data_IF_416581523970
#
_entry.id   IF_416581523970
#
_cell.length_a   1.000
_cell.length_b   1.000
_cell.length_c   1.000
_cell.angle_alpha   90.00
_cell.angle_beta   90.00
_cell.angle_gamma   90.00
#
_symmetry.space_group_name_H-M   'P 1'
#
loop_
_entity.id
_entity.type
_entity.pdbx_description
1 polymer ?
#
# COMPACT_ATOMS: atom_id res chain seq x y z
N UNK A 1 -36.76 -12.67 -42.74
CA UNK A 1 -36.12 -11.56 -43.06
C UNK A 1 -36.02 -10.07 -42.11
N UNK A 2 -35.13 -10.00 -41.39
CA UNK A 2 -35.39 -8.95 -40.48
C UNK A 2 -34.21 -8.22 -41.02
N UNK A 3 -34.42 -7.10 -41.51
CA UNK A 3 -32.90 -6.54 -42.12
C UNK A 3 -32.36 -5.84 -40.14
N UNK A 4 -31.33 -5.91 -39.76
CA UNK A 4 -30.49 -5.79 -38.81
C UNK A 4 -29.52 -4.68 -39.60
N UNK A 5 -30.02 -2.84 -39.24
CA UNK A 5 -29.52 -2.05 -39.09
C UNK A 5 -28.26 -1.69 -38.53
N UNK A 6 -27.03 -2.29 -38.74
CA UNK A 6 -25.49 -1.89 -38.60
C UNK A 6 -25.54 -0.47 -38.64
N UNK A 7 -26.21 0.42 -37.19
CA UNK A 7 -25.53 1.67 -37.40
C UNK A 7 -24.02 1.64 -37.25
N UNK A 8 -23.21 1.78 -38.07
CA UNK A 8 -21.90 2.32 -38.05
C UNK A 8 -21.65 4.47 -37.72
N UNK A 9 -21.22 3.87 -36.64
CA UNK A 9 -20.66 4.65 -36.32
C UNK A 9 -19.49 5.38 -35.81
N UNK A 10 -18.68 6.00 -37.14
CA UNK A 10 -17.50 6.28 -37.55
C UNK A 10 -17.34 7.55 -36.64
N UNK A 11 -16.24 8.04 -36.06
CA UNK A 11 -15.50 8.61 -35.82
C UNK A 11 -16.02 10.12 -33.98
N UNK A 12 -15.30 10.12 -33.62
CA UNK A 12 -14.43 11.15 -32.80
C UNK A 12 -12.87 10.99 -32.72
N UNK A 13 -11.95 11.43 -33.89
CA UNK A 13 -10.33 11.74 -33.43
C UNK A 13 -10.32 12.84 -31.88
N UNK A 14 -9.16 12.52 -31.38
CA UNK A 14 -8.88 12.99 -30.58
C UNK A 14 -8.67 12.24 -28.86
N UNK A 15 -7.96 11.21 -28.96
CA UNK A 15 -7.98 10.71 -27.53
C UNK A 15 -6.63 9.59 -27.20
N UNK A 16 -5.27 10.51 -26.24
CA UNK A 16 -4.43 9.93 -25.86
C UNK A 16 -4.98 8.66 -25.50
N UNK A 17 -3.94 7.57 -26.36
CA UNK A 17 -4.43 6.45 -26.49
C UNK A 17 -5.08 5.76 -25.37
N UNK A 18 -6.09 5.26 -25.05
CA UNK A 18 -6.74 4.26 -24.19
C UNK A 18 -5.46 3.13 -24.19
N UNK A 19 -5.06 2.63 -22.94
CA UNK A 19 -4.70 1.18 -23.26
C UNK A 19 -5.32 0.12 -23.79
N UNK A 20 -4.55 -0.60 -24.58
CA UNK A 20 -5.42 -1.61 -25.21
C UNK A 20 -6.27 -2.49 -24.19
N UNK A 21 -5.58 -2.58 -23.25
CA UNK A 21 -6.11 -3.25 -21.92
C UNK A 21 -7.32 -2.87 -21.76
N UNK A 22 -7.59 -1.50 -21.23
CA UNK A 22 -8.25 -0.77 -20.86
C UNK A 22 -9.59 -0.64 -21.48
N UNK A 23 -9.45 -0.65 -23.11
CA UNK A 23 -10.49 -1.24 -24.17
C UNK A 23 -11.30 -2.38 -24.20
N UNK A 24 -11.15 -3.50 -23.35
CA UNK A 24 -11.64 -4.41 -22.52
C UNK A 24 -13.17 -4.26 -22.45
N UNK A 25 -13.79 -5.11 -22.18
CA UNK A 25 -14.90 -4.73 -21.38
C UNK A 25 -14.98 -5.15 -19.49
N UNK A 26 -14.81 -4.75 -18.99
CA UNK A 26 -14.90 -4.55 -17.49
C UNK A 26 -14.98 -5.93 -17.14
N UNK A 27 -16.04 -7.10 -16.99
CA UNK A 27 -15.97 -8.67 -16.64
C UNK A 27 -14.63 -9.51 -17.51
N UNK A 28 -14.33 -9.26 -18.84
CA UNK A 28 -13.25 -9.51 -19.29
C UNK A 28 -11.82 -9.03 -18.80
N UNK A 29 -11.73 -8.20 -17.97
CA UNK A 29 -10.72 -7.41 -17.61
C UNK A 29 -10.37 -8.11 -16.13
N UNK A 30 -11.72 -8.26 -15.24
CA UNK A 30 -12.53 -8.62 -14.28
C UNK A 30 -11.39 -10.18 -14.18
N UNK A 31 -11.89 -11.10 -14.88
CA UNK A 31 -11.06 -12.31 -15.61
C UNK A 31 -9.92 -12.28 -15.36
N UNK A 32 -8.76 -10.89 -16.55
CA UNK A 32 -7.58 -11.14 -16.53
C UNK A 32 -7.22 -10.80 -14.68
N UNK A 33 -7.51 -9.79 -13.88
CA UNK A 33 -7.05 -10.15 -12.35
C UNK A 33 -7.06 -11.05 -11.97
N UNK A 34 -8.22 -12.23 -11.55
CA UNK A 34 -8.55 -13.13 -11.22
C UNK A 34 -7.54 -14.19 -11.51
N UNK A 35 -7.02 -14.31 -12.60
CA UNK A 35 -5.90 -14.93 -13.08
C UNK A 35 -4.49 -14.38 -12.73
N UNK A 36 -4.43 -13.07 -13.01
CA UNK A 36 -3.29 -12.43 -12.60
C UNK A 36 -2.84 -12.04 -11.53
N UNK A 37 -3.60 -12.48 -10.47
CA UNK A 37 -3.45 -11.88 -8.97
C UNK A 37 -3.29 -13.26 -8.25
N UNK A 38 -3.16 -13.48 -7.13
CA UNK A 38 -2.86 -15.08 -6.19
C UNK A 38 -4.01 -15.15 -6.32
N UNK A 39 -4.18 -16.37 -6.04
CA UNK A 39 -5.33 -17.14 -5.80
C UNK A 39 -6.10 -17.17 -4.26
N UNK A 40 -5.44 -17.08 -3.39
CA UNK A 40 -5.43 -17.09 -1.91
C UNK A 40 -5.92 -15.78 -1.89
N UNK A 41 -7.17 -15.72 -0.43
CA UNK A 41 -7.56 -14.59 -0.10
C UNK A 41 -6.46 -13.53 0.93
N UNK A 42 -5.54 -14.19 1.22
CA UNK A 42 -4.81 -13.50 2.03
C UNK A 42 -3.00 -13.29 1.54
N UNK A 43 -2.64 -12.05 1.68
CA UNK A 43 -1.14 -11.80 1.16
C UNK A 43 -0.52 -11.44 2.37
N UNK A 44 0.64 -12.10 2.58
CA UNK A 44 1.74 -12.09 4.20
C UNK A 44 2.64 -11.20 3.75
N UNK A 45 3.25 -10.55 4.24
CA UNK A 45 3.86 -9.39 3.65
C UNK A 45 4.96 -9.39 5.31
N UNK A 46 6.38 -9.20 5.55
CA UNK A 46 7.27 -9.29 6.45
C UNK A 46 7.67 -7.75 6.29
N UNK A 47 7.23 -7.10 7.59
CA UNK A 47 7.81 -6.08 8.15
C UNK A 47 9.30 -6.20 8.41
N UNK A 48 10.60 -5.37 7.27
CA UNK A 48 12.13 -5.59 8.32
C UNK A 48 12.06 -3.80 8.78
N UNK A 49 13.15 -3.43 8.90
CA UNK A 49 13.44 -2.28 9.38
C UNK A 49 12.86 -1.33 7.98
N UNK A 50 13.53 -1.29 7.01
CA UNK A 50 13.93 -0.84 5.87
C UNK A 50 13.09 -0.71 4.89
N UNK A 51 12.32 -2.85 4.12
CA UNK A 51 11.83 -3.00 3.67
C UNK A 51 10.83 -3.55 3.90
N UNK A 52 9.42 -3.89 3.31
CA UNK A 52 8.49 -4.46 3.05
C UNK A 52 8.81 -5.76 2.30
N UNK A 53 8.63 -6.85 2.51
CA UNK A 53 9.36 -8.24 1.49
C UNK A 53 7.72 -9.31 1.60
N UNK A 54 7.42 -9.59 0.28
CA UNK A 54 6.37 -10.02 0.52
C UNK A 54 6.71 -11.81 0.71
N UNK A 55 6.17 -12.40 1.46
CA UNK A 55 6.04 -13.96 1.96
C UNK A 55 5.57 -14.69 1.39
N UNK A 56 4.43 -14.27 0.61
CA UNK A 56 3.74 -14.94 -0.49
C UNK A 56 4.49 -15.73 -1.83
N UNK A 57 4.81 -16.84 -2.15
CA UNK A 57 5.64 -17.33 -3.14
C UNK A 57 5.10 -16.99 -4.03
N UNK A 58 3.96 -16.45 -4.05
CA UNK A 58 2.59 -15.67 -5.35
C UNK A 58 3.20 -14.42 -5.93
N UNK A 59 3.74 -14.29 -6.97
CA UNK A 59 4.42 -12.65 -7.50
C UNK A 59 3.24 -12.01 -7.52
N UNK A 60 2.96 -11.15 -7.15
CA UNK A 60 1.96 -10.19 -7.00
C UNK A 60 2.43 -9.44 -8.69
N UNK A 61 1.53 -9.25 -9.38
CA UNK A 61 2.18 -8.50 -11.28
C UNK A 61 2.38 -7.16 -10.70
N UNK A 62 2.98 -6.71 -10.35
CA UNK A 62 4.06 -5.59 -10.03
C UNK A 62 3.90 -4.47 -11.14
N UNK A 63 4.75 -5.06 -12.16
CA UNK A 63 4.55 -4.72 -13.42
C UNK A 63 3.16 -3.59 -14.01
N UNK A 64 2.25 -4.86 -13.85
CA UNK A 64 0.77 -4.38 -13.77
C UNK A 64 0.23 -3.60 -12.88
N UNK A 65 0.21 -2.86 -12.15
CA UNK A 65 0.52 -1.74 -11.00
C UNK A 65 1.28 -0.56 -11.85
N UNK A 66 2.06 -1.04 -12.48
CA UNK A 66 3.38 -0.01 -12.83
C UNK A 66 3.31 0.68 -14.67
N UNK A 67 2.44 0.33 -15.47
CA UNK A 67 1.76 0.50 -16.51
C UNK A 67 1.27 1.49 -17.31
N UNK A 68 0.44 2.04 -16.23
CA UNK A 68 -0.16 3.42 -16.52
C UNK A 68 -1.24 3.95 -15.12
N UNK A 69 -1.69 4.80 -14.80
CA UNK A 69 -2.03 5.64 -13.70
C UNK A 69 -3.73 4.62 -13.73
N UNK A 70 -4.21 4.87 -15.14
CA UNK A 70 -5.75 4.03 -14.85
C UNK A 70 -5.70 2.35 -14.69
N UNK A 71 -4.79 1.79 -15.15
CA UNK A 71 -4.53 0.37 -14.49
C UNK A 71 -4.15 0.13 -13.55
N UNK A 72 -3.04 1.15 -12.97
CA UNK A 72 -2.42 1.08 -11.96
C UNK A 72 -3.99 1.07 -10.88
N UNK A 73 -4.79 2.02 -10.85
CA UNK A 73 -5.81 2.48 -10.31
C UNK A 73 -6.93 0.91 -10.20
N UNK A 74 -7.34 0.52 -11.10
CA UNK A 74 -8.70 -0.50 -11.68
C UNK A 74 -7.72 -1.42 -10.94
N UNK A 75 -6.47 -2.10 -11.19
CA UNK A 75 -5.85 -3.25 -10.40
C UNK A 75 -5.68 -2.71 -8.98
N UNK A 76 -5.54 -1.97 -8.59
CA UNK A 76 -5.05 -1.65 -7.11
C UNK A 76 -6.38 -1.64 -6.11
N UNK A 77 -7.86 -1.30 -7.35
CA UNK A 77 -9.12 -1.51 -6.64
C UNK A 77 -9.25 -3.09 -6.59
N UNK A 78 -8.95 -3.81 -7.58
CA UNK A 78 -8.83 -5.13 -7.41
C UNK A 78 -7.88 -5.38 -6.38
N UNK A 79 -7.23 -5.39 -6.29
CA UNK A 79 -6.15 -5.80 -5.30
C UNK A 79 -6.75 -5.83 -3.60
N UNK A 80 -6.79 -4.54 -3.47
CA UNK A 80 -6.62 -3.81 -2.25
C UNK A 80 -8.25 -4.32 -1.89
N UNK A 81 -9.29 -4.32 -2.33
CA UNK A 81 -10.40 -4.77 -2.07
C UNK A 81 -10.53 -6.13 -1.79
N UNK A 82 -9.94 -7.10 -2.64
CA UNK A 82 -10.42 -8.51 -2.66
C UNK A 82 -9.45 -9.13 -1.53
N UNK A 83 -8.62 -8.64 -0.76
CA UNK A 83 -7.46 -9.08 -0.34
C UNK A 83 -7.11 -8.89 1.40
N UNK A 84 -6.83 -10.14 2.13
CA UNK A 84 -6.49 -9.58 3.60
C UNK A 84 -5.06 -9.31 3.23
N UNK A 85 -4.50 -8.07 4.13
CA UNK A 85 -3.07 -7.99 3.93
C UNK A 85 -2.69 -8.49 5.43
N UNK A 86 -1.65 -9.34 5.71
CA UNK A 86 -1.23 -9.47 6.61
C UNK A 86 0.23 -9.41 7.04
N UNK A 87 0.41 -8.22 7.59
CA UNK A 87 1.94 -7.41 7.86
C UNK A 87 2.64 -8.19 9.10
N UNK A 88 3.56 -9.06 9.25
CA UNK A 88 4.22 -9.99 10.28
C UNK A 88 6.03 -9.08 10.24
N UNK A 89 6.44 -9.08 11.62
CA UNK A 89 7.45 -9.01 11.72
C UNK A 89 7.76 -8.58 13.06
N UNK A 90 8.47 -7.88 13.85
CA UNK A 90 8.78 -7.16 14.92
C UNK A 90 7.94 -5.95 15.15
N UNK A 91 7.46 -5.46 16.27
CA UNK A 91 6.47 -4.71 16.68
C UNK A 91 6.80 -3.62 15.88
N UNK A 92 8.31 -2.70 16.27
CA UNK A 92 8.30 -1.43 15.97
C UNK A 92 8.65 -1.34 14.20
N UNK A 93 9.12 -2.66 13.47
CA UNK A 93 8.95 -2.68 12.03
C UNK A 93 7.23 -2.37 11.26
N UNK A 94 6.39 -3.34 12.47
CA UNK A 94 5.13 -3.34 11.82
C UNK A 94 4.24 -2.28 12.06
N UNK A 95 4.57 -1.27 13.07
CA UNK A 95 4.52 -0.03 13.73
C UNK A 95 4.50 0.89 12.62
N UNK A 96 5.91 1.18 11.84
CA UNK A 96 6.38 1.96 11.49
C UNK A 96 5.71 1.57 9.78
N UNK A 97 5.04 0.21 9.13
CA UNK A 97 5.18 0.61 7.93
C UNK A 97 3.34 0.06 7.96
N UNK A 98 2.99 -0.23 8.71
CA UNK A 98 1.38 -0.28 8.43
C UNK A 98 0.34 1.14 8.39
N UNK A 99 0.86 1.81 9.12
CA UNK A 99 0.12 3.57 8.32
C UNK A 99 -0.36 3.79 6.87
N UNK A 100 1.05 3.45 6.04
CA UNK A 100 1.52 3.61 4.60
C UNK A 100 0.50 2.53 4.18
N UNK A 101 0.92 1.84 4.45
CA UNK A 101 -0.40 0.77 4.00
C UNK A 101 -1.24 0.70 4.12
N UNK A 102 -2.05 1.13 4.87
CA UNK A 102 -3.54 1.73 5.64
C UNK A 102 -3.98 2.66 4.52
N UNK A 103 -3.06 4.16 4.50
CA UNK A 103 -3.37 4.43 3.54
C UNK A 103 -3.36 4.60 2.25
N UNK A 104 -2.46 3.36 1.92
CA UNK A 104 -2.71 3.35 0.35
C UNK A 104 -3.65 2.09 -0.04
N UNK A 105 -4.21 1.40 0.67
CA UNK A 105 -5.67 0.46 0.98
C UNK A 105 -6.84 1.67 0.75
N UNK A 106 -6.71 2.37 1.99
CA UNK A 106 -8.01 3.62 1.69
C UNK A 106 -8.02 4.57 0.56
N UNK A 107 -6.79 4.93 0.03
CA UNK A 107 -6.99 5.50 -2.11
C UNK A 107 -7.38 4.54 -2.60
N UNK A 108 -7.64 3.44 -2.83
CA UNK A 108 -7.87 2.20 -3.39
C UNK A 108 -9.33 1.64 -3.12
N UNK A 109 -9.49 1.68 -1.72
CA UNK A 109 -10.75 1.04 -1.74
C UNK A 109 -11.93 1.96 -1.55
N UNK A 110 -13.24 1.67 -1.35
CA UNK A 110 -14.81 2.51 -1.29
C UNK A 110 -15.06 2.15 0.31
N UNK A 111 -14.77 1.04 0.52
CA UNK A 111 -15.10 0.71 1.86
C UNK A 111 -13.91 0.64 3.22
N UNK A 112 -14.83 1.11 4.21
CA UNK A 112 -13.77 0.96 5.32
C UNK A 112 -12.52 0.38 5.45
N UNK A 113 -11.74 1.11 5.91
CA UNK A 113 -10.22 0.12 6.02
C UNK A 113 -10.48 -0.33 8.29
N UNK A 114 -10.21 -1.73 7.72
CA UNK A 114 -10.03 -2.38 9.19
C UNK A 114 -8.94 -2.79 9.47
N UNK A 115 -8.12 -2.57 11.26
CA UNK A 115 -6.73 -2.72 11.60
C UNK A 115 -7.17 -3.86 11.93
N UNK A 116 -6.37 -5.29 12.58
CA UNK A 116 -6.44 -5.77 13.42
C UNK A 116 -5.06 -5.83 13.87
N UNK A 117 -4.91 -6.30 15.17
CA UNK A 117 -3.03 -6.35 15.37
C UNK A 117 -3.10 -7.35 16.58
N UNK A 118 -1.96 -8.29 16.09
CA UNK A 118 -2.34 -9.73 17.07
C UNK A 118 -0.43 -9.73 17.97
N UNK A 119 -0.63 -9.71 19.10
CA UNK A 119 0.68 -9.72 19.52
C UNK A 119 0.86 -11.59 20.03
N UNK A 120 1.99 -11.63 19.83
CA UNK A 120 2.42 -13.33 20.53
C UNK A 120 2.81 -13.51 21.80
N UNK A 121 2.38 -12.40 22.54
CA UNK A 121 2.31 -12.37 24.09
C UNK A 121 3.58 -11.10 24.43
N UNK A 122 3.28 -10.35 26.05
CA UNK A 122 3.97 -9.39 26.37
C UNK A 122 5.37 -9.25 25.72
N UNK A 123 6.27 -10.72 26.79
CA UNK A 123 7.49 -10.91 25.92
C UNK A 123 7.69 -11.02 24.26
N UNK A 124 7.13 -11.00 23.42
CA UNK A 124 7.08 -11.68 22.19
C UNK A 124 7.44 -9.99 21.47
N UNK A 125 8.88 -10.07 20.65
CA UNK A 125 9.14 -8.85 20.34
C UNK A 125 8.33 -8.55 18.78
N UNK A 126 7.39 -10.26 18.39
CA UNK A 126 7.27 -10.01 16.96
C UNK A 126 5.46 -9.84 17.24
N UNK A 127 4.89 -9.34 16.35
CA UNK A 127 3.42 -9.31 15.96
C UNK A 127 2.75 -9.60 14.79
N UNK A 128 1.93 -9.74 13.92
CA UNK A 128 0.78 -9.54 13.11
C UNK A 128 -0.13 -8.20 13.30
N UNK A 129 -0.36 -7.28 12.20
CA UNK A 129 -1.24 -5.95 11.96
C UNK A 129 -1.76 -7.17 10.87
N UNK A 130 -3.46 -7.31 10.87
CA UNK A 130 -4.06 -8.02 9.57
C UNK A 130 -4.58 -6.76 9.29
N UNK A 131 -4.90 -6.22 7.42
CA UNK A 131 -5.49 -5.37 6.99
C UNK A 131 -6.81 -5.41 6.26
N UNK A 132 -7.75 -5.44 5.83
CA UNK A 132 -8.87 -5.44 4.78
C UNK A 132 -9.80 -4.43 4.80
N UNK A 133 -10.16 -4.27 3.45
CA UNK A 133 -11.20 -3.19 3.28
C UNK A 133 -12.71 -4.02 3.43
N UNK A 134 -14.19 -3.56 4.13
CA UNK A 134 -15.25 -4.38 4.12
C UNK A 134 -15.45 -4.93 5.66
N UNK A 135 -16.53 -5.50 5.72
CA UNK A 135 -17.41 -6.31 7.07
C UNK A 135 -16.85 -8.01 6.28
N UNK A 136 -17.06 -8.46 5.42
CA UNK A 136 -16.83 -9.65 4.54
C UNK A 136 -15.52 -10.41 5.20
N UNK A 137 -14.68 -9.97 5.55
CA UNK A 137 -13.37 -10.74 6.19
C UNK A 137 -13.11 -10.44 7.81
N UNK A 138 -13.76 -9.83 8.35
CA UNK A 138 -13.93 -9.92 10.07
C UNK A 138 -14.10 -11.03 10.18
N UNK A 139 -14.91 -11.99 9.55
CA UNK A 139 -15.28 -13.41 10.13
C UNK A 139 -14.06 -14.48 9.60
N UNK A 140 -13.34 -14.24 9.10
CA UNK A 140 -11.95 -14.68 8.29
C UNK A 140 -11.06 -14.87 9.71
N UNK A 141 -10.96 -13.38 10.61
CA UNK A 141 -10.29 -13.25 11.58
C UNK A 141 -10.77 -13.66 12.85
N UNK A 142 -12.31 -12.79 13.21
CA UNK A 142 -12.48 -13.79 14.50
C UNK A 142 -12.62 -15.29 14.70
N UNK A 143 -12.64 -15.93 13.44
CA UNK A 143 -12.04 -17.41 13.30
C UNK A 143 -10.58 -17.77 13.84
N UNK A 144 -9.91 -16.76 13.66
CA UNK A 144 -8.40 -16.90 13.94
C UNK A 144 -8.17 -17.03 15.55
N UNK A 145 -7.66 -18.72 16.31
CA UNK A 145 -7.44 -18.32 17.92
C UNK A 145 -6.18 -18.09 17.33
N UNK A 146 -5.38 -17.63 16.87
CA UNK A 146 -3.80 -17.23 17.14
C UNK A 146 -3.65 -16.03 18.12
N UNK A 147 -2.29 -15.70 18.53
CA UNK A 147 -2.12 -14.18 19.26
C UNK A 147 -3.14 -13.75 20.23
N UNK A 148 -2.77 -12.46 20.88
CA UNK A 148 -3.55 -12.16 21.72
C UNK A 148 -3.52 -10.80 20.66
N UNK A 149 -4.91 -10.26 20.58
CA UNK A 149 -5.41 -9.26 19.84
C UNK A 149 -5.68 -7.70 20.91
N UNK A 150 -4.41 -6.73 20.43
CA UNK A 150 -4.31 -5.68 20.92
C UNK A 150 -4.47 -4.76 20.36
N UNK A 151 -5.11 -3.44 20.49
CA UNK A 151 -5.15 -2.12 20.15
C UNK A 151 -3.31 -1.63 19.47
N UNK A 152 -3.25 -0.76 18.27
CA UNK A 152 -2.37 -0.40 18.11
C UNK A 152 -1.60 0.74 19.14
N UNK A 153 -2.82 1.32 19.92
CA UNK A 153 -2.65 2.26 20.86
C UNK A 153 -1.43 1.33 21.85
N UNK A 154 -2.00 0.04 22.66
CA UNK A 154 -1.17 -0.22 23.34
C UNK A 154 -0.38 -1.15 23.15
N UNK A 155 0.17 -1.37 21.48
CA UNK A 155 1.65 -1.74 21.05
C UNK A 155 2.39 -0.84 20.97
N UNK A 156 1.90 0.88 20.47
CA UNK A 156 3.01 1.85 20.70
C UNK A 156 3.44 2.36 22.47
N UNK A 157 2.64 1.84 23.06
CA UNK A 157 2.91 1.47 24.67
C UNK A 157 4.16 0.97 24.78
N UNK A 158 3.78 -0.78 24.20
CA UNK A 158 4.71 -1.47 24.66
C UNK A 158 6.47 -1.74 24.09
N UNK A 159 6.27 -0.97 23.15
CA UNK A 159 7.41 -0.72 22.14
C UNK A 159 7.98 1.05 22.65
N UNK A 160 7.48 1.66 23.53
CA UNK A 160 8.03 2.66 23.54
C UNK A 160 8.03 3.39 22.91
N UNK A 161 7.03 3.69 21.94
CA UNK A 161 7.28 4.79 20.79
C UNK A 161 6.10 5.71 20.69
N UNK A 162 6.78 6.97 21.08
CA UNK A 162 5.87 7.87 21.28
C UNK A 162 5.83 8.70 19.78
N UNK A 163 4.46 8.79 19.11
CA UNK A 163 4.03 9.39 17.98
C UNK A 163 4.58 10.48 17.45
N UNK A 164 4.90 10.89 18.44
CA UNK A 164 6.28 12.49 17.84
C UNK A 164 7.41 12.61 17.68
N UNK A 165 7.74 11.35 18.24
CA UNK A 165 9.21 11.25 18.53
C UNK A 165 9.92 11.29 16.67
N UNK A 166 9.70 10.65 15.85
CA UNK A 166 10.12 10.16 13.98
C UNK A 166 9.98 11.58 13.76
N UNK A 167 8.68 12.25 13.90
CA UNK A 167 8.53 13.45 12.81
C UNK A 167 9.25 14.43 13.69
N UNK A 168 9.72 14.50 15.18
CA UNK A 168 10.51 15.89 15.58
C UNK A 168 11.93 15.13 15.18
N UNK A 169 12.68 14.06 14.93
CA UNK A 169 13.64 14.02 13.97
C UNK A 169 13.96 14.16 12.78
N UNK A 170 12.63 13.92 11.92
CA UNK A 170 12.55 14.32 10.72
C UNK A 170 12.84 15.63 10.61
N UNK A 171 12.58 16.32 11.27
CA UNK A 171 12.14 17.66 11.05
C UNK A 171 13.75 18.46 11.50
N UNK A 172 14.32 18.07 12.74
CA UNK A 172 15.47 18.47 13.24
C UNK A 172 16.73 17.97 12.21
N UNK A 173 16.25 16.61 10.92
CA UNK A 173 17.28 16.02 10.23
C UNK A 173 17.35 17.28 8.86
N UNK A 174 15.65 17.50 8.73
CA UNK A 174 16.02 18.80 7.82
C UNK A 174 16.06 19.86 7.73
N UNK A 175 16.16 20.73 9.30
CA UNK A 175 16.54 21.63 9.54
C UNK A 175 18.00 21.80 9.85
N UNK A 176 19.17 20.69 10.28
CA UNK A 176 20.04 20.74 9.63
C UNK A 176 20.85 20.52 8.72
N UNK A 177 19.91 20.10 7.28
CA UNK A 177 20.60 19.96 6.08
C UNK A 177 20.16 21.38 5.52
N UNK A 178 19.19 22.05 5.80
CA UNK A 178 19.28 22.95 5.23
C UNK A 178 20.31 24.33 5.97
N UNK A 179 20.67 24.33 6.79
CA UNK A 179 22.02 25.27 7.10
C UNK A 179 22.92 25.13 6.63
N UNK A 180 23.24 23.47 6.47
CA UNK A 180 24.74 23.03 5.65
C UNK A 180 24.54 22.99 4.27
N UNK A 181 23.27 23.23 3.60
CA UNK A 181 23.09 24.00 2.24
C UNK A 181 23.26 25.81 2.07
N UNK A 182 22.91 26.21 3.06
CA UNK A 182 23.09 27.81 3.17
C UNK A 182 24.50 28.18 3.29
N UNK A 183 25.41 27.24 4.17
CA UNK A 183 26.49 27.35 4.79
C UNK A 183 27.36 27.28 3.11
N UNK A 184 27.16 26.49 2.26
CA UNK A 184 27.97 25.72 1.54
C UNK A 184 27.84 26.93 0.50
N UNK A 185 26.25 27.34 0.10
CA UNK A 185 26.23 28.57 -0.85
C UNK A 185 26.84 29.71 -0.63
N UNK A 186 27.10 29.79 1.30
CA UNK A 186 27.70 31.21 1.83
C UNK A 186 29.09 31.10 1.42
N UNK A 187 29.98 30.05 1.28
CA UNK A 187 31.65 29.74 1.36
C UNK A 187 31.22 29.78 -0.28
N UNK A 188 30.59 29.33 -1.28
CA UNK A 188 31.07 29.34 -2.91
C UNK A 188 30.62 30.89 -3.16
N UNK A 189 30.08 31.97 -2.32
CA UNK A 189 29.93 32.88 -2.97
C UNK A 189 30.80 33.49 -2.10
N UNK A 190 31.59 33.26 -1.07
CA UNK A 190 32.63 34.12 -0.94
C UNK A 190 33.92 33.95 -1.99
N UNK A 191 33.65 32.27 -1.92
CA UNK A 191 35.19 32.18 -3.45
C UNK A 191 34.96 32.93 -4.61
N UNK A 192 33.73 32.91 -5.12
CA UNK A 192 33.58 33.56 -6.41
C UNK A 192 33.40 34.84 -6.97
N UNK A 193 33.12 35.46 -5.06
CA UNK A 193 33.12 36.94 -4.99
C UNK A 193 34.62 37.27 -4.22
N UNK A 194 35.75 36.59 -4.32
CA UNK A 194 36.99 36.98 -3.80
C UNK A 194 37.87 37.06 -5.84
N UNK A 195 37.16 36.71 -6.37
CA UNK A 195 38.15 36.65 -8.11
C UNK A 195 37.65 37.70 -8.60
#
# INVERSE_FOLDING_TARGET
>A
MRRLILKASTQHAGSASRSPFLALPFDIRYLIYQHAFPAGKQIYVQASPDVLLSITNERIPIALLRTCQSINREAGEYLYNNYLFNLVGRKQDCLRHYEALQKTMERYTRADVHVDAFSNGDHSKTMAIALHAGEGKVEMLKGRQRGLKKTIRQLREEVGEDPGQGRRNYLILRGLALMMWASLIGLLAWVLGAY
#
